data_IF_449115770406
#
_entry.id   IF_449115770406
#
_cell.length_a   1.000
_cell.length_b   1.000
_cell.length_c   1.000
_cell.angle_alpha   90.00
_cell.angle_beta   90.00
_cell.angle_gamma   90.00
#
_symmetry.space_group_name_H-M   'P 1'
#
loop_
_entity.id
_entity.type
_entity.pdbx_description
1 polymer ?
#
# COMPACT_ATOMS: atom_id res chain seq x y z
N UNK A 1 24.76 6.41 9.08
CA UNK A 1 24.68 6.44 10.51
C UNK A 1 25.36 8.01 11.04
N UNK A 2 24.39 8.91 11.53
CA UNK A 2 24.74 9.86 12.26
C UNK A 2 24.52 9.42 13.80
N UNK A 3 25.93 9.84 14.45
CA UNK A 3 25.98 9.14 15.78
C UNK A 3 25.79 10.53 16.45
N UNK A 4 25.13 10.52 17.97
CA UNK A 4 24.39 11.99 18.31
C UNK A 4 23.71 12.64 17.84
N UNK A 5 22.75 12.19 16.94
CA UNK A 5 22.15 13.11 15.61
C UNK A 5 20.84 13.75 16.53
N UNK A 6 20.70 15.38 16.38
CA UNK A 6 18.86 15.91 16.35
C UNK A 6 18.54 15.73 14.85
N UNK A 7 16.84 15.35 15.02
CA UNK A 7 15.52 15.45 14.26
C UNK A 7 15.49 16.61 14.55
N UNK A 8 15.26 17.04 13.36
CA UNK A 8 13.78 18.75 13.82
C UNK A 8 13.00 17.69 12.84
N UNK A 9 11.23 17.82 13.63
CA UNK A 9 9.80 18.08 12.72
C UNK A 9 9.20 18.77 12.87
N UNK A 10 8.72 18.98 11.69
CA UNK A 10 7.31 19.82 11.61
C UNK A 10 6.11 19.90 10.63
N UNK A 11 5.38 19.80 11.16
CA UNK A 11 4.21 19.47 10.55
C UNK A 11 4.14 18.21 9.89
N UNK A 12 4.43 17.51 10.77
CA UNK A 12 4.38 15.63 10.00
C UNK A 12 5.76 15.13 8.96
N UNK A 13 6.89 16.50 9.08
CA UNK A 13 8.05 16.09 8.14
C UNK A 13 9.18 16.50 8.50
N UNK A 14 10.12 15.25 8.70
CA UNK A 14 11.65 15.66 8.78
C UNK A 14 12.15 17.00 7.82
N UNK A 15 12.70 18.09 8.72
CA UNK A 15 12.90 19.10 8.04
C UNK A 15 14.46 19.37 8.58
N UNK A 16 14.94 18.83 8.94
CA UNK A 16 16.45 19.03 9.28
C UNK A 16 16.62 17.61 9.84
N UNK A 17 17.63 16.90 9.75
CA UNK A 17 18.76 15.90 10.49
C UNK A 17 20.31 16.27 10.37
N UNK A 18 20.79 15.89 11.73
CA UNK A 18 22.12 16.84 11.72
C UNK A 18 22.94 15.95 13.10
N UNK A 19 24.27 16.20 13.22
CA UNK A 19 24.63 15.95 14.62
C UNK A 19 24.81 16.88 15.01
N UNK A 20 24.29 16.43 16.93
CA UNK A 20 23.96 17.39 17.64
C UNK A 20 24.74 18.76 17.63
N UNK A 21 23.55 19.64 17.95
CA UNK A 21 24.27 21.23 18.27
C UNK A 21 24.61 21.58 16.60
N UNK A 22 24.53 21.23 15.21
CA UNK A 22 24.89 21.55 13.99
C UNK A 22 23.36 21.63 13.29
N UNK A 23 22.45 21.20 14.12
CA UNK A 23 21.12 21.35 13.30
C UNK A 23 20.35 22.74 13.82
N UNK A 24 20.11 23.61 13.50
CA UNK A 24 19.20 24.70 14.00
C UNK A 24 17.49 24.42 14.51
N UNK A 25 17.24 24.43 15.62
CA UNK A 25 16.34 23.91 16.53
C UNK A 25 15.62 25.36 16.24
N UNK A 26 14.11 25.51 16.00
CA UNK A 26 12.86 26.58 16.30
C UNK A 26 12.72 26.83 17.86
N UNK A 27 12.80 28.25 18.02
CA UNK A 27 12.35 28.45 19.40
C UNK A 27 11.03 27.96 19.54
N UNK A 28 11.00 27.51 20.90
CA UNK A 28 9.37 26.85 21.97
C UNK A 28 9.58 25.62 20.72
N UNK A 29 10.56 24.93 20.16
CA UNK A 29 10.00 23.71 20.03
C UNK A 29 10.21 22.29 21.05
N UNK A 30 9.21 21.23 20.90
CA UNK A 30 9.11 20.29 22.42
C UNK A 30 10.42 19.54 21.85
N UNK A 31 11.28 19.35 23.12
CA UNK A 31 12.46 18.38 22.82
C UNK A 31 12.06 16.85 23.60
N UNK A 32 12.33 15.79 22.72
CA UNK A 32 12.16 14.27 22.96
C UNK A 32 13.55 13.89 23.32
N UNK A 33 14.14 13.71 24.51
CA UNK A 33 15.32 12.69 24.95
C UNK A 33 14.80 11.57 24.22
N UNK A 34 16.24 10.85 23.18
CA UNK A 34 16.18 10.20 22.70
C UNK A 34 17.36 9.03 22.80
N UNK A 35 18.30 9.55 24.17
CA UNK A 35 19.43 9.17 24.01
C UNK A 35 19.45 7.60 24.24
N UNK A 36 20.58 6.84 23.92
CA UNK A 36 20.78 5.82 23.61
C UNK A 36 19.96 5.06 23.36
N UNK A 37 18.83 5.69 22.13
CA UNK A 37 17.97 5.26 21.22
C UNK A 37 18.53 4.86 19.63
N UNK A 38 18.15 4.38 18.58
CA UNK A 38 18.46 4.44 17.17
C UNK A 38 16.96 4.88 16.83
N UNK A 39 17.56 5.93 16.16
CA UNK A 39 15.95 6.56 15.45
C UNK A 39 16.59 5.83 14.04
N UNK A 40 15.06 5.05 13.07
CA UNK A 40 15.14 4.66 11.99
C UNK A 40 13.84 4.71 11.27
N UNK A 41 13.77 4.87 9.81
CA UNK A 41 12.26 5.00 9.21
C UNK A 41 11.51 3.80 9.85
N UNK A 42 10.37 4.12 10.01
CA UNK A 42 9.25 2.97 9.99
C UNK A 42 9.30 1.59 9.25
N UNK A 43 8.61 0.49 9.71
CA UNK A 43 8.70 -0.92 8.63
C UNK A 43 7.88 -0.43 7.31
N UNK A 44 7.30 -1.06 6.30
CA UNK A 44 6.78 -1.25 4.89
C UNK A 44 6.19 -2.48 5.02
N UNK A 45 4.87 -2.82 5.58
CA UNK A 45 4.59 -4.25 5.54
C UNK A 45 4.16 -4.04 4.25
N UNK A 46 4.55 -4.81 3.05
CA UNK A 46 4.00 -4.91 1.65
C UNK A 46 3.05 -5.80 1.49
N UNK A 47 2.64 -6.62 2.10
CA UNK A 47 1.62 -7.53 1.96
C UNK A 47 0.41 -7.64 3.26
N UNK A 48 -0.37 -6.28 3.39
CA UNK A 48 -0.66 -6.45 4.84
C UNK A 48 -2.61 -6.65 4.47
N UNK A 49 -3.40 -7.47 4.90
CA UNK A 49 -4.56 -7.76 4.69
C UNK A 49 -5.66 -6.18 5.68
N UNK A 50 -5.61 -4.76 5.24
CA UNK A 50 -5.57 -3.65 6.11
C UNK A 50 -7.30 -4.08 6.22
N UNK A 51 -8.16 -4.72 6.32
CA UNK A 51 -9.84 -5.11 6.24
C UNK A 51 -10.55 -4.92 8.20
N UNK A 52 -9.98 -3.95 8.59
CA UNK A 52 -10.78 -3.90 10.20
C UNK A 52 -12.71 -4.29 10.05
N UNK A 53 -13.23 -3.96 8.97
CA UNK A 53 -14.63 -4.33 9.42
C UNK A 53 -15.24 -4.24 7.66
N UNK A 54 -16.63 -5.04 8.01
CA UNK A 54 -17.76 -4.63 6.43
C UNK A 54 -18.73 -3.77 6.98
N UNK A 55 -18.98 -2.61 6.21
CA UNK A 55 -20.05 -2.32 6.37
C UNK A 55 -20.17 -1.21 7.09
N UNK A 56 -19.84 -1.48 8.37
CA UNK A 56 -20.10 -0.20 9.44
C UNK A 56 -18.30 0.01 9.65
N UNK A 57 -17.98 1.21 9.54
CA UNK A 57 -16.83 2.68 9.91
C UNK A 57 -16.48 2.50 11.69
N UNK A 58 -15.38 1.66 12.23
CA UNK A 58 -14.91 1.86 13.54
C UNK A 58 -14.42 3.29 13.42
N UNK A 59 -14.18 4.10 14.59
CA UNK A 59 -13.32 5.09 14.78
C UNK A 59 -11.92 4.86 15.11
N UNK A 60 -11.40 3.61 15.65
CA UNK A 60 -10.53 3.20 15.59
C UNK A 60 -10.37 1.82 15.48
N UNK A 61 -9.56 1.05 14.93
CA UNK A 61 -9.53 -0.53 14.41
C UNK A 61 -7.89 -0.34 15.16
N UNK A 62 -8.41 -1.88 16.18
CA UNK A 62 -7.10 -2.17 16.70
C UNK A 62 -5.80 -2.57 15.78
N UNK A 63 -5.88 -3.38 15.00
CA UNK A 63 -5.52 -3.98 13.85
C UNK A 63 -4.32 -2.52 13.48
N UNK A 64 -4.49 -1.71 13.24
CA UNK A 64 -3.54 -0.19 13.22
C UNK A 64 -2.87 0.27 13.94
N UNK A 65 -3.61 -0.36 15.11
CA UNK A 65 -2.75 0.25 16.29
C UNK A 65 -1.33 -0.72 16.93
N UNK A 66 -1.93 -2.30 16.23
CA UNK A 66 -1.50 -3.33 16.47
C UNK A 66 0.41 -2.78 15.54
N UNK A 67 0.00 -2.77 13.88
CA UNK A 67 0.42 -1.95 13.22
C UNK A 67 1.76 -1.35 13.31
N UNK A 68 1.40 -0.13 13.84
CA UNK A 68 2.27 0.72 14.65
C UNK A 68 2.96 0.58 16.11
N UNK A 69 2.60 -0.31 16.56
CA UNK A 69 3.26 -0.78 18.29
C UNK A 69 4.33 -1.88 17.72
N UNK A 70 4.44 -2.48 16.62
CA UNK A 70 5.42 -3.41 15.84
C UNK A 70 6.39 -2.39 15.09
N UNK A 71 6.12 -0.82 14.80
CA UNK A 71 6.78 -0.04 13.99
C UNK A 71 6.44 -0.03 12.31
N UNK A 72 5.62 -1.00 12.55
CA UNK A 72 4.50 -0.61 10.91
C UNK A 72 4.09 0.99 10.45
N UNK A 73 5.01 1.59 9.82
CA UNK A 73 4.29 2.85 9.78
C UNK A 73 3.36 3.33 8.23
N UNK A 74 3.89 2.18 7.37
CA UNK A 74 3.17 2.38 6.07
C UNK A 74 2.84 0.59 5.89
N UNK A 75 1.97 0.43 5.17
CA UNK A 75 1.34 -0.68 4.70
C UNK A 75 1.14 -0.71 3.10
N UNK A 76 0.96 -2.00 2.17
CA UNK A 76 0.06 -2.09 1.40
C UNK A 76 -1.16 -3.28 1.53
N UNK A 77 -2.14 -2.81 1.14
CA UNK A 77 -3.41 -4.08 1.29
C UNK A 77 -3.52 -4.42 -0.54
N UNK A 78 -2.98 -5.81 -0.24
CA UNK A 78 -2.96 -5.96 -1.58
C UNK A 78 -4.33 -7.21 -2.32
N UNK A 79 -5.27 -6.92 -1.38
CA UNK A 79 -6.78 -6.54 -1.96
C UNK A 79 -7.45 -7.22 -0.75
N UNK A 80 -8.77 -6.79 -0.36
CA UNK A 80 -9.74 -6.21 -0.04
C UNK A 80 -10.95 -7.07 -0.83
N UNK A 81 -12.27 -7.71 0.08
CA UNK A 81 -13.15 -7.79 -0.79
C UNK A 81 -14.54 -6.62 -0.98
N UNK A 82 -13.81 -5.30 -0.32
CA UNK A 82 -15.00 -4.08 0.10
C UNK A 82 -13.71 -3.02 -0.79
N UNK A 83 -14.33 -2.00 -0.82
CA UNK A 83 -13.89 -0.70 -1.04
C UNK A 83 -13.37 0.16 0.05
N UNK A 84 -14.09 -0.62 1.68
CA UNK A 84 -14.26 0.51 3.33
C UNK A 84 -12.43 0.69 3.40
N UNK A 85 -11.98 -0.19 2.73
CA UNK A 85 -10.14 0.09 3.54
C UNK A 85 -9.40 1.36 2.33
N UNK A 86 -10.14 1.74 1.01
CA UNK A 86 -9.87 2.95 0.82
C UNK A 86 -10.54 4.37 1.94
N UNK A 87 -11.83 4.27 2.23
CA UNK A 87 -11.89 5.08 3.63
C UNK A 87 -11.28 5.11 4.84
N UNK A 88 -10.83 4.14 5.35
CA UNK A 88 -10.55 4.04 6.40
C UNK A 88 -9.20 4.64 5.95
N UNK A 89 -7.85 4.35 4.97
CA UNK A 89 -7.25 5.21 4.57
C UNK A 89 -6.67 6.50 4.32
N UNK A 90 -8.48 7.31 4.01
CA UNK A 90 -8.61 8.48 3.53
C UNK A 90 -8.33 9.26 5.41
N UNK A 91 -9.20 8.59 6.31
CA UNK A 91 -9.56 8.83 8.09
C UNK A 91 -8.12 8.67 8.36
N UNK A 92 -6.98 8.02 7.86
CA UNK A 92 -5.47 8.06 8.99
C UNK A 92 -5.07 9.16 8.40
N UNK A 93 -5.12 9.38 7.41
CA UNK A 93 -4.73 10.44 6.07
C UNK A 93 -5.14 11.67 7.00
N UNK A 94 -6.35 12.17 7.36
CA UNK A 94 -6.89 13.02 7.97
C UNK A 94 -6.94 13.21 9.29
N UNK A 95 -6.44 11.96 10.10
CA UNK A 95 -6.17 12.27 11.77
C UNK A 95 -7.12 12.21 12.27
N UNK A 96 -7.73 11.38 11.55
CA UNK A 96 -9.62 11.03 12.14
C UNK A 96 -9.28 9.50 12.86
N UNK A 97 -8.34 8.51 12.44
CA UNK A 97 -8.00 7.18 12.78
C UNK A 97 -6.18 7.14 13.00
N UNK A 98 -6.01 6.53 14.37
CA UNK A 98 -4.41 5.85 14.35
C UNK A 98 -4.15 4.74 13.34
N UNK A 99 -3.08 5.34 12.67
CA UNK A 99 -3.20 3.88 11.88
C UNK A 99 -1.56 4.02 11.01
N UNK A 100 -1.09 3.32 10.71
CA UNK A 100 -0.05 3.13 9.27
C UNK A 100 -1.12 4.01 8.13
N UNK A 101 0.16 4.18 7.29
CA UNK A 101 -0.29 5.01 5.73
C UNK A 101 -0.91 3.50 5.11
N UNK A 102 -1.74 3.69 4.53
CA UNK A 102 -2.42 2.40 3.88
C UNK A 102 -2.37 2.87 2.31
N UNK A 103 -2.05 1.96 1.68
CA UNK A 103 -2.08 1.91 0.91
C UNK A 103 -2.44 1.05 -0.15
N UNK A 104 -4.06 0.97 -0.27
CA UNK A 104 -4.49 -0.48 -0.96
C UNK A 104 -4.83 -0.42 -2.63
N UNK A 105 -4.76 -2.13 -2.83
CA UNK A 105 -5.26 -2.08 -4.35
C UNK A 105 -6.95 -2.30 -5.04
N UNK A 106 -7.29 -2.00 -3.26
CA UNK A 106 -8.81 -2.17 -3.20
C UNK A 106 -9.26 -3.61 -3.91
N UNK A 107 -10.85 -3.55 -4.02
CA UNK A 107 -10.77 -5.16 -4.76
C UNK A 107 -9.98 -6.06 -5.62
N UNK A 108 -9.50 -7.20 -5.55
CA UNK A 108 -8.93 -7.71 -6.32
C UNK A 108 -9.51 -7.73 -7.85
N UNK A 109 -8.98 -7.88 -8.79
CA UNK A 109 -9.66 -8.29 -10.34
C UNK A 109 -9.69 -9.99 -10.83
N UNK A 110 -11.04 -10.34 -10.06
CA UNK A 110 -11.00 -12.00 -9.82
C UNK A 110 -12.02 -12.60 -11.43
N UNK A 111 -11.63 -13.78 -11.48
CA UNK A 111 -12.28 -14.69 -12.73
C UNK A 111 -13.90 -14.13 -12.73
N UNK A 112 -14.48 -13.65 -11.68
CA UNK A 112 -16.12 -13.23 -12.11
C UNK A 112 -15.93 -11.98 -12.49
N UNK A 113 -14.93 -11.12 -12.77
CA UNK A 113 -14.90 -10.46 -14.06
C UNK A 113 -15.61 -10.38 -15.29
N UNK A 114 -15.21 -11.54 -15.55
CA UNK A 114 -15.92 -12.12 -16.94
C UNK A 114 -15.05 -11.34 -17.76
N UNK A 115 -13.90 -11.16 -17.83
CA UNK A 115 -12.97 -10.50 -19.04
C UNK A 115 -12.67 -10.99 -20.38
N UNK A 116 -13.71 -10.16 -21.15
CA UNK A 116 -13.94 -10.48 -22.72
C UNK A 116 -12.76 -10.28 -23.87
N UNK A 117 -12.56 -9.07 -23.97
CA UNK A 117 -11.47 -8.63 -24.86
C UNK A 117 -10.66 -7.06 -23.73
N UNK A 118 -9.52 -6.67 -24.70
CA UNK A 118 -8.77 -6.04 -24.15
C UNK A 118 -9.41 -4.49 -23.68
N UNK A 119 -10.64 -4.23 -24.51
CA UNK A 119 -11.56 -2.88 -24.12
C UNK A 119 -12.02 -3.20 -22.72
N UNK A 120 -12.61 -4.48 -22.57
CA UNK A 120 -13.68 -5.04 -21.40
C UNK A 120 -12.38 -4.74 -20.50
N UNK A 121 -11.23 -5.17 -20.34
CA UNK A 121 -10.03 -4.81 -19.35
C UNK A 121 -9.62 -3.87 -18.94
N UNK A 122 -9.54 -3.06 -20.24
CA UNK A 122 -9.90 -1.19 -20.08
C UNK A 122 -10.63 -0.93 -18.92
N UNK A 123 -11.51 -1.18 -19.60
CA UNK A 123 -13.29 -0.53 -18.60
C UNK A 123 -13.41 -1.08 -17.30
N UNK A 124 -12.74 -2.08 -16.92
CA UNK A 124 -12.81 -2.83 -15.63
C UNK A 124 -11.69 -2.18 -14.90
N UNK A 125 -10.82 -2.14 -15.25
CA UNK A 125 -9.26 -0.99 -14.80
C UNK A 125 -9.64 0.38 -14.38
N UNK A 126 -10.87 0.80 -15.02
CA UNK A 126 -10.98 2.60 -14.90
C UNK A 126 -11.43 2.58 -13.26
N UNK A 127 -11.99 1.29 -13.02
CA UNK A 127 -12.55 1.41 -11.59
C UNK A 127 -10.94 1.67 -10.88
N UNK A 128 -9.90 0.90 -11.20
CA UNK A 128 -8.81 1.49 -10.03
C UNK A 128 -8.17 2.63 -10.17
N UNK A 129 -8.09 2.92 -11.68
CA UNK A 129 -7.14 4.78 -12.19
C UNK A 129 -8.29 5.90 -11.69
N UNK A 130 -9.42 5.60 -11.97
CA UNK A 130 -10.10 6.89 -11.96
C UNK A 130 -11.37 6.66 -11.04
N UNK A 131 -11.74 5.96 -10.27
CA UNK A 131 -12.44 5.97 -9.18
C UNK A 131 -11.86 5.71 -7.87
N UNK A 132 -10.73 4.25 -7.83
CA UNK A 132 -10.94 4.14 -6.54
C UNK A 132 -9.10 4.83 -6.41
N UNK A 133 -8.56 5.25 -7.57
CA UNK A 133 -7.53 6.24 -7.82
C UNK A 133 -6.21 5.56 -7.22
N UNK A 134 -5.93 3.79 -7.26
CA UNK A 134 -5.12 3.21 -6.81
C UNK A 134 -3.99 3.33 -7.76
N UNK A 135 -2.91 3.22 -7.30
CA UNK A 135 -1.89 2.97 -8.17
C UNK A 135 -1.32 1.62 -8.65
N UNK A 136 -1.69 0.61 -7.56
CA UNK A 136 -1.37 -0.74 -7.65
C UNK A 136 -2.72 -1.09 -8.08
N UNK A 137 -3.02 -2.82 -8.07
CA UNK A 137 -3.94 -3.31 -8.75
C UNK A 137 -3.45 -4.88 -8.10
N UNK A 138 -4.73 -5.72 -7.77
CA UNK A 138 -4.04 -7.24 -7.10
C UNK A 138 -4.65 -8.26 -8.63
N UNK A 139 -4.41 -8.37 -9.72
CA UNK A 139 -4.96 -9.41 -10.45
C UNK A 139 -4.70 -11.15 -9.89
N UNK A 140 -5.93 -12.02 -9.66
CA UNK A 140 -6.53 -12.73 -8.35
C UNK A 140 -6.81 -13.79 -9.64
N UNK A 141 -5.91 -14.32 -10.13
CA UNK A 141 -5.74 -15.76 -11.20
C UNK A 141 -7.41 -15.31 -12.37
N UNK A 142 -7.49 -14.30 -12.62
CA UNK A 142 -8.38 -14.32 -13.90
C UNK A 142 -8.21 -14.36 -14.77
N UNK A 143 -8.72 -15.89 -15.29
CA UNK A 143 -9.46 -16.21 -15.96
C UNK A 143 -8.10 -16.97 -16.74
N UNK A 144 -8.15 -17.26 -18.36
CA UNK A 144 -7.21 -17.80 -18.64
C UNK A 144 -5.89 -17.09 -19.30
N UNK A 145 -4.36 -16.85 -19.74
CA UNK A 145 -3.40 -16.73 -19.95
C UNK A 145 -4.05 -15.30 -20.51
N UNK A 146 -4.87 -15.11 -21.49
CA UNK A 146 -5.28 -14.50 -22.88
C UNK A 146 -5.68 -13.35 -22.39
N UNK A 147 -6.76 -13.16 -20.73
CA UNK A 147 -7.70 -12.75 -20.31
C UNK A 147 -6.53 -11.75 -19.55
N UNK A 148 -5.48 -12.51 -18.69
CA UNK A 148 -4.47 -11.65 -18.06
C UNK A 148 -3.58 -10.82 -18.67
N UNK A 149 -3.61 -11.25 -19.72
CA UNK A 149 -2.49 -10.50 -20.98
C UNK A 149 -3.19 -9.15 -21.17
N UNK A 150 -4.67 -9.28 -21.31
CA UNK A 150 -5.20 -7.92 -21.58
C UNK A 150 -5.66 -7.33 -20.43
N UNK A 151 -5.20 -7.74 -18.80
CA UNK A 151 -5.36 -7.27 -17.86
C UNK A 151 -3.73 -6.54 -17.61
N UNK A 152 -3.07 -6.90 -17.94
CA UNK A 152 -1.62 -6.18 -17.87
C UNK A 152 -1.76 -5.27 -18.72
N UNK A 153 -2.29 -5.42 -20.26
CA UNK A 153 -1.71 -4.23 -21.14
C UNK A 153 -2.77 -3.35 -20.93
N UNK A 154 -3.62 -3.39 -20.15
CA UNK A 154 -4.74 -2.55 -19.77
C UNK A 154 -4.27 -1.32 -18.83
N UNK A 155 -3.42 -2.39 -17.38
CA UNK A 155 -2.88 -1.46 -16.36
C UNK A 155 -1.80 -0.69 -16.78
N UNK A 156 -0.75 -1.18 -18.05
CA UNK A 156 0.40 -0.48 -18.25
C UNK A 156 -0.45 1.02 -19.20
N UNK A 157 -1.20 0.96 -19.73
CA UNK A 157 -1.66 2.03 -20.40
C UNK A 157 -2.69 3.53 -19.34
N UNK A 158 -3.34 2.63 -18.31
CA UNK A 158 -3.57 3.15 -17.16
C UNK A 158 -2.56 3.66 -16.01
N UNK A 159 -1.01 3.44 -16.47
CA UNK A 159 -0.37 3.55 -15.13
C UNK A 159 -0.54 2.97 -14.05
N UNK A 160 -1.12 1.56 -14.11
CA UNK A 160 -1.48 0.85 -13.22
C UNK A 160 -0.36 -0.04 -13.10
N UNK A 161 0.98 -0.19 -11.43
CA UNK A 161 1.12 -2.00 -11.09
C UNK A 161 0.27 -2.68 -11.01
N UNK A 162 0.16 -3.82 -11.73
CA UNK A 162 -0.42 -5.31 -11.61
C UNK A 162 0.84 -6.01 -10.44
N UNK A 163 -0.02 -6.86 -9.68
CA UNK A 163 0.74 -7.70 -9.30
C UNK A 163 0.13 -9.04 -9.64
N UNK A 164 0.43 -10.01 -9.55
CA UNK A 164 -0.31 -11.70 -9.50
C UNK A 164 -0.86 -12.05 -8.41
N UNK A 165 -1.37 -13.06 -8.17
CA UNK A 165 -1.66 -14.01 -6.50
C UNK A 165 -0.33 -13.98 -6.62
N UNK A 166 -0.20 -15.30 -7.67
CA UNK A 166 1.23 -16.58 -7.32
C UNK A 166 0.46 -17.10 -7.10
N UNK A 167 1.15 -18.87 -6.94
CA UNK A 167 0.72 -19.81 -6.45
C UNK A 167 1.51 -20.70 -6.71
N UNK A 168 1.65 -22.35 -6.56
CA UNK A 168 1.91 -23.46 -6.56
C UNK A 168 2.36 -23.85 -7.79
N UNK A 169 1.57 -23.49 -9.15
CA UNK A 169 1.66 -23.75 -10.21
C UNK A 169 3.53 -23.10 -10.98
N UNK A 170 4.34 -23.50 -10.94
CA UNK A 170 5.05 -22.93 -11.61
C UNK A 170 5.01 -22.25 -13.01
N UNK A 171 4.42 -23.30 -13.59
CA UNK A 171 3.99 -22.57 -15.25
C UNK A 171 3.05 -21.42 -14.99
N UNK A 172 2.07 -21.04 -14.14
CA UNK A 172 0.97 -20.22 -14.01
C UNK A 172 2.31 -18.73 -13.72
N UNK A 173 3.08 -18.84 -12.69
CA UNK A 173 4.20 -17.80 -12.15
C UNK A 173 5.01 -17.91 -13.23
N UNK A 174 5.37 -18.87 -13.94
CA UNK A 174 6.47 -18.21 -15.22
C UNK A 174 5.99 -17.37 -16.10
N UNK A 175 4.37 -18.12 -17.06
CA UNK A 175 3.25 -17.24 -17.69
C UNK A 175 3.29 -15.66 -17.03
N UNK A 176 3.39 -15.79 -16.22
CA UNK A 176 3.21 -13.96 -15.36
C UNK A 176 3.97 -13.52 -15.53
N UNK A 177 5.09 -13.83 -15.60
CA UNK A 177 6.48 -13.20 -15.15
C UNK A 177 6.74 -12.85 -16.93
N UNK A 178 6.54 -13.76 -18.00
CA UNK A 178 7.07 -13.48 -19.13
C UNK A 178 6.32 -12.42 -19.84
N UNK A 179 4.62 -12.64 -19.30
CA UNK A 179 3.55 -11.59 -19.51
C UNK A 179 3.90 -9.61 -19.44
N UNK A 180 4.89 -10.05 -17.94
CA UNK A 180 5.44 -8.81 -17.46
C UNK A 180 4.59 -7.85 -16.14
N UNK A 181 4.04 -9.04 -15.91
CA UNK A 181 3.79 -8.52 -14.52
C UNK A 181 4.90 -8.35 -13.07
N UNK A 182 5.16 -7.15 -12.69
CA UNK A 182 5.62 -6.86 -11.97
C UNK A 182 6.14 -7.57 -10.16
N UNK A 183 5.31 -8.03 -10.08
CA UNK A 183 5.32 -8.63 -8.68
C UNK A 183 4.26 -9.85 -8.57
N UNK A 184 4.70 -10.42 -8.18
CA UNK A 184 3.68 -11.92 -7.83
C UNK A 184 3.60 -11.90 -6.06
N UNK A 185 2.70 -12.04 -5.31
CA UNK A 185 2.21 -11.69 -4.08
C UNK A 185 2.94 -13.17 -3.31
N UNK A 186 2.39 -14.46 -3.64
CA UNK A 186 2.50 -15.56 -2.99
C UNK A 186 3.48 -16.41 -4.08
N UNK A 187 4.38 -17.40 -3.16
CA UNK A 187 5.32 -18.19 -3.76
C UNK A 187 5.04 -19.86 -3.90
#
# INVERSE_FOLDING_TARGET
IIPNADIVVENNRIVAVGQRGRVDIPAGADEVDVSGKTIGPGFVDTHAHMRPAWGLHKSQAWMFLANLAYGVTTTRDPQTATTDVLTYADRVTAGMTLGPRIYSTGPGVFSGEGIRSQEHASDVLKRYSDYYRTHTIKMYMAGNRQQRQWIITAAREQKLMPTTEGGLDFKYNLEMMIDGYPGQEHS
#
